data_IF_301647592086
#
_entry.id   IF_301647592086
#
_cell.length_a   1.000
_cell.length_b   1.000
_cell.length_c   1.000
_cell.angle_alpha   90.00
_cell.angle_beta   90.00
_cell.angle_gamma   90.00
#
_symmetry.space_group_name_H-M   'P 1'
#
loop_
_entity.id
_entity.type
_entity.pdbx_description
1 polymer ?
#
# COMPACT_ATOMS: atom_id res chain seq x y z
N UNK A 1 -15.30 -1.97 50.41
CA UNK A 1 -14.81 -0.45 49.75
C UNK A 1 -14.52 -1.02 48.40
N UNK A 2 -15.31 -0.04 47.82
CA UNK A 2 -15.00 -0.53 45.90
C UNK A 2 -14.26 0.56 45.95
N UNK A 3 -13.36 0.41 44.44
CA UNK A 3 -12.57 1.55 44.14
C UNK A 3 -12.22 0.54 42.51
N UNK A 4 -13.09 0.51 41.14
CA UNK A 4 -12.90 1.91 40.48
C UNK A 4 -11.34 2.07 39.41
N UNK A 5 -11.40 1.60 38.21
CA UNK A 5 -10.62 2.14 37.22
C UNK A 5 -9.38 1.13 36.94
N UNK A 6 -9.67 0.98 35.57
CA UNK A 6 -9.32 1.75 34.48
C UNK A 6 -9.53 0.39 33.35
N UNK A 7 -9.99 0.55 32.20
CA UNK A 7 -9.95 0.02 30.80
C UNK A 7 -8.87 -0.23 30.51
N UNK A 8 -8.25 -1.65 30.03
CA UNK A 8 -7.01 -1.34 29.31
C UNK A 8 -7.63 -2.22 28.20
N UNK A 9 -8.99 -1.65 27.40
CA UNK A 9 -9.35 -2.37 25.50
C UNK A 9 -8.50 -1.45 24.86
N UNK A 10 -7.05 -1.81 24.81
CA UNK A 10 -6.11 -1.36 23.86
C UNK A 10 -6.11 -2.11 22.80
N UNK A 11 -6.66 -1.66 21.89
CA UNK A 11 -6.19 -2.11 20.47
C UNK A 11 -7.51 -3.04 19.91
N UNK A 12 -9.00 -3.13 19.58
CA UNK A 12 -9.82 -3.08 19.14
C UNK A 12 -9.63 -1.74 18.61
N UNK A 13 -8.99 -2.25 17.60
CA UNK A 13 -9.00 -1.79 16.67
C UNK A 13 -9.51 -2.71 15.51
N UNK A 14 -11.27 -2.55 15.50
CA UNK A 14 -12.56 -3.17 15.28
C UNK A 14 -12.00 -2.16 13.39
N UNK A 15 -11.44 -3.11 12.21
CA UNK A 15 -11.26 -2.97 11.37
C UNK A 15 -12.97 -2.66 10.90
N UNK A 16 -13.30 -1.65 11.04
CA UNK A 16 -13.91 -0.30 10.78
C UNK A 16 -14.16 -1.08 8.61
N UNK A 17 -14.74 -2.14 8.54
CA UNK A 17 -14.60 -2.17 7.07
C UNK A 17 -15.94 -1.35 5.93
N UNK A 18 -15.39 0.23 6.34
CA UNK A 18 -15.76 1.18 5.90
C UNK A 18 -14.64 1.90 5.28
N UNK A 19 -13.54 1.63 5.29
CA UNK A 19 -12.79 2.57 4.68
C UNK A 19 -13.25 3.46 3.16
N UNK A 20 -13.60 4.67 3.88
CA UNK A 20 -14.21 5.78 3.24
C UNK A 20 -12.95 5.57 1.47
N UNK A 21 -13.55 6.46 0.56
CA UNK A 21 -13.04 6.80 -0.65
C UNK A 21 -11.68 7.57 -0.28
N UNK A 22 -11.96 8.77 -0.08
CA UNK A 22 -11.00 9.30 0.82
C UNK A 22 -9.41 8.76 1.63
N UNK A 23 -9.51 7.67 2.47
CA UNK A 23 -8.96 7.28 2.89
C UNK A 23 -7.97 6.07 2.04
N UNK A 24 -8.79 5.76 1.40
CA UNK A 24 -7.94 4.88 -0.08
C UNK A 24 -7.72 5.10 -1.11
N UNK A 25 -7.92 6.48 -1.42
CA UNK A 25 -7.21 7.08 -2.17
C UNK A 25 -6.06 7.78 -1.56
N UNK A 26 -6.19 8.47 -0.56
CA UNK A 26 -5.14 8.66 0.71
C UNK A 26 -3.68 7.63 0.47
N UNK A 27 -4.10 5.84 0.61
CA UNK A 27 -3.43 4.99 1.04
C UNK A 27 -2.65 5.12 -0.74
N UNK A 28 -3.54 4.83 -1.85
CA UNK A 28 -2.87 4.76 -3.02
C UNK A 28 -1.78 5.84 -3.23
N UNK A 29 -2.07 7.19 -2.84
CA UNK A 29 -1.02 8.23 -2.83
C UNK A 29 -0.20 7.93 -2.22
N UNK A 30 -0.19 7.63 -1.11
CA UNK A 30 1.40 7.04 -0.29
C UNK A 30 2.43 6.41 -0.84
N UNK A 31 0.91 4.74 -1.24
CA UNK A 31 2.00 3.63 -1.91
C UNK A 31 2.60 4.48 -3.20
N UNK A 32 2.03 5.06 -4.28
CA UNK A 32 2.59 5.76 -5.31
C UNK A 32 4.25 6.42 -5.15
N UNK A 33 3.91 7.30 -3.94
CA UNK A 33 5.02 7.77 -3.51
C UNK A 33 5.90 7.21 -3.20
N UNK A 34 5.88 6.28 -2.30
CA UNK A 34 6.37 5.02 -1.68
C UNK A 34 7.33 4.61 -3.11
N UNK A 35 6.66 3.95 -3.67
CA UNK A 35 6.89 3.33 -4.96
C UNK A 35 7.84 4.06 -6.19
N UNK A 36 7.35 5.32 -6.28
CA UNK A 36 8.68 6.02 -6.94
C UNK A 36 9.82 6.50 -6.41
N UNK A 37 9.76 6.62 -4.96
CA UNK A 37 11.24 7.38 -4.12
C UNK A 37 12.09 5.66 -4.10
N UNK A 38 11.74 4.45 -4.03
CA UNK A 38 12.28 2.99 -3.95
C UNK A 38 12.92 2.62 -5.16
N UNK A 39 11.67 3.31 -6.50
CA UNK A 39 12.38 3.30 -8.03
C UNK A 39 13.42 3.79 -8.24
N UNK A 40 13.30 5.24 -7.79
CA UNK A 40 14.64 6.02 -7.57
C UNK A 40 15.76 5.73 -6.97
N UNK A 41 15.57 5.07 -5.85
CA UNK A 41 16.81 4.78 -4.82
C UNK A 41 17.29 3.34 -5.79
N UNK A 42 16.83 2.25 -6.26
CA UNK A 42 17.00 1.31 -7.25
C UNK A 42 17.76 1.44 -8.58
N UNK A 43 16.68 2.52 -9.37
CA UNK A 43 17.66 3.00 -10.48
C UNK A 43 19.11 3.54 -10.27
N UNK A 44 19.84 4.10 -9.35
CA UNK A 44 20.80 4.43 -8.73
C UNK A 44 21.67 4.03 -8.10
N UNK A 45 20.72 2.63 -7.93
CA UNK A 45 21.86 1.26 -7.20
C UNK A 45 21.80 0.20 -8.52
N UNK A 46 23.09 0.16 -9.04
CA UNK A 46 23.30 -0.44 -10.05
C UNK A 46 23.54 -1.82 -9.99
N UNK A 47 23.15 -2.32 -8.53
CA UNK A 47 23.08 -3.94 -8.11
C UNK A 47 21.76 -4.47 -8.18
N UNK A 48 20.81 -3.64 -8.40
CA UNK A 48 19.33 -3.66 -8.32
C UNK A 48 19.09 -4.29 -10.08
N UNK A 49 18.89 -5.49 -10.31
CA UNK A 49 18.65 -5.89 -11.17
C UNK A 49 17.20 -5.26 -12.17
N UNK A 50 17.79 -5.20 -13.48
CA UNK A 50 16.61 -4.52 -14.68
C UNK A 50 15.25 -4.71 -14.24
N UNK A 51 14.98 -6.77 -14.22
CA UNK A 51 13.55 -7.01 -13.89
C UNK A 51 13.19 -6.80 -12.30
N UNK A 52 13.53 -6.49 -11.14
CA UNK A 52 12.92 -5.59 -9.98
C UNK A 52 12.68 -4.44 -10.11
N UNK A 53 13.82 -3.52 -11.21
CA UNK A 53 13.36 -2.40 -11.56
C UNK A 53 11.80 -2.15 -12.00
N UNK A 54 11.69 -3.21 -13.22
CA UNK A 54 10.73 -2.88 -13.94
C UNK A 54 9.29 -3.79 -13.20
N UNK A 55 9.22 -4.65 -12.62
CA UNK A 55 8.51 -4.95 -11.76
C UNK A 55 7.89 -3.60 -10.45
N UNK A 56 8.49 -3.10 -9.97
CA UNK A 56 8.83 -1.74 -9.42
C UNK A 56 7.73 -0.60 -10.21
N UNK A 57 8.29 -0.31 -11.47
CA UNK A 57 7.46 0.54 -12.26
C UNK A 57 6.00 -0.48 -12.84
N UNK A 58 6.29 -1.45 -12.91
CA UNK A 58 4.31 -1.69 -13.34
C UNK A 58 3.85 -2.21 -11.95
N UNK A 59 4.34 -1.89 -10.49
CA UNK A 59 3.26 -1.43 -10.11
C UNK A 59 2.91 -0.13 -9.23
N UNK A 60 3.87 0.72 -9.80
CA UNK A 60 3.70 2.37 -9.86
C UNK A 60 2.63 2.36 -11.16
N UNK A 61 2.58 1.81 -12.25
CA UNK A 61 1.06 1.70 -13.21
C UNK A 61 -0.03 0.99 -12.54
N UNK A 62 0.05 -0.08 -11.89
CA UNK A 62 -0.96 -0.57 -11.27
C UNK A 62 -1.67 0.27 -10.46
N UNK A 63 -0.88 1.59 -9.30
CA UNK A 63 -1.49 2.25 -8.33
C UNK A 63 -2.21 3.06 -8.87
N UNK A 64 -1.50 3.77 -9.87
CA UNK A 64 -2.23 4.52 -10.95
C UNK A 64 -3.52 3.87 -11.38
N UNK A 65 -3.59 2.78 -11.95
CA UNK A 65 -4.89 2.35 -12.46
C UNK A 65 -5.93 2.27 -11.56
N UNK A 66 -5.43 1.63 -10.50
CA UNK A 66 -6.25 1.24 -9.30
C UNK A 66 -7.22 2.88 -8.81
N UNK A 67 -6.19 3.85 -8.98
CA UNK A 67 -6.66 5.00 -8.45
C UNK A 67 -7.29 5.65 -9.28
N UNK A 68 -7.18 5.55 -11.09
CA UNK A 68 -8.26 5.90 -11.80
C UNK A 68 -9.69 4.83 -11.77
N UNK A 69 -9.78 3.75 -11.31
CA UNK A 69 -10.70 3.21 -10.80
C UNK A 69 -12.00 3.81 -10.10
N UNK A 70 -10.75 4.64 -9.30
CA UNK A 70 -11.84 4.94 -7.59
C UNK A 70 -12.93 6.13 -8.41
N UNK A 71 -14.15 5.95 -8.22
CA UNK A 71 -15.17 7.19 -8.17
C UNK A 71 -14.79 8.82 -7.61
N UNK A 72 -15.44 9.58 -8.31
CA UNK A 72 -14.75 10.81 -7.60
C UNK A 72 -15.39 11.22 -6.14
N UNK A 73 -16.90 10.43 -6.02
CA UNK A 73 -17.51 10.54 -4.76
C UNK A 73 -18.07 9.05 -4.36
N UNK A 74 -18.69 9.15 -3.38
CA UNK A 74 -19.32 7.65 -2.84
C UNK A 74 -20.42 7.46 -2.57
N UNK A 75 -20.92 6.70 -3.84
CA UNK A 75 -22.11 5.72 -4.54
C UNK A 75 -22.22 4.88 -4.17
N UNK A 76 -23.26 4.33 -5.50
CA UNK A 76 -23.35 2.72 -5.27
C UNK A 76 -22.61 2.19 -6.53
N UNK A 77 -22.09 2.88 -7.41
CA UNK A 77 -20.34 2.61 -8.05
C UNK A 77 -19.88 2.10 -7.09
N UNK A 78 -19.24 3.16 -6.09
CA UNK A 78 -18.06 3.33 -4.98
C UNK A 78 -18.53 1.67 -4.26
N UNK A 79 -19.54 1.25 -3.62
CA UNK A 79 -20.30 0.28 -3.09
C UNK A 79 -19.72 -0.66 -3.76
N UNK A 80 -19.96 -0.91 -4.75
CA UNK A 80 -19.76 -2.05 -5.81
C UNK A 80 -18.23 -2.32 -5.86
N UNK A 81 -17.64 -1.55 -6.47
CA UNK A 81 -16.19 -1.66 -6.46
C UNK A 81 -14.67 -1.44 -5.55
N UNK A 82 -15.48 -1.21 -4.42
CA UNK A 82 -14.44 -0.80 -3.00
C UNK A 82 -13.76 -1.74 -2.96
N UNK A 83 -14.57 -2.99 -2.75
CA UNK A 83 -13.92 -4.13 -2.27
C UNK A 83 -12.91 -4.93 -3.49
N UNK A 84 -12.94 -4.64 -4.91
CA UNK A 84 -12.18 -5.10 -5.68
C UNK A 84 -10.90 -4.20 -5.47
N UNK A 85 -11.17 -2.66 -5.41
CA UNK A 85 -9.91 -1.60 -5.42
C UNK A 85 -9.22 -1.82 -4.10
N UNK A 86 -9.77 -1.93 -2.71
CA UNK A 86 -9.45 -2.48 -1.74
C UNK A 86 -8.45 -4.15 -1.76
N UNK A 87 -8.80 -4.76 -2.56
CA UNK A 87 -8.00 -6.20 -2.80
C UNK A 87 -7.03 -5.55 -3.40
N UNK A 88 -7.33 -5.07 -4.92
CA UNK A 88 -6.19 -5.10 -5.91
C UNK A 88 -4.96 -3.84 -4.48
N UNK A 89 -5.46 -3.00 -4.21
CA UNK A 89 -4.39 -1.98 -3.45
C UNK A 89 -3.72 -3.18 -2.74
N UNK A 90 -4.38 -3.85 -1.35
CA UNK A 90 -3.75 -4.69 -0.46
C UNK A 90 -2.75 -5.83 -1.05
N UNK A 91 -2.80 -6.31 -2.31
CA UNK A 91 -2.19 -7.35 -2.79
C UNK A 91 -0.70 -6.60 -3.67
N UNK A 92 -1.06 -5.49 -3.88
CA UNK A 92 -0.19 -4.33 -4.44
C UNK A 92 0.67 -4.01 -3.62
N UNK A 93 0.28 -3.33 -2.19
CA UNK A 93 1.06 -3.11 -0.92
C UNK A 93 1.94 -4.40 -0.68
N UNK A 94 1.44 -5.33 -0.43
CA UNK A 94 1.88 -6.68 -0.28
C UNK A 94 3.13 -7.11 -1.22
N UNK A 95 2.70 -7.21 -2.66
CA UNK A 95 3.83 -7.58 -3.41
C UNK A 95 5.09 -6.00 -3.34
N UNK A 96 4.38 -4.76 -2.75
CA UNK A 96 6.03 -3.88 -3.21
C UNK A 96 6.63 -3.84 -1.63
N UNK A 97 5.91 -4.61 -0.84
CA UNK A 97 6.67 -4.85 0.56
C UNK A 97 7.64 -6.23 0.22
N UNK A 98 6.94 -7.27 -0.44
CA UNK A 98 7.87 -8.47 -0.45
C UNK A 98 9.09 -7.95 -1.54
N UNK A 99 9.06 -7.54 -2.61
CA UNK A 99 9.96 -6.69 -3.91
C UNK A 99 10.74 -6.26 -3.06
N UNK A 100 10.45 -4.93 -2.21
CA UNK A 100 11.35 -3.93 -1.53
C UNK A 100 12.57 -5.05 -0.45
N UNK A 101 11.64 -5.49 0.40
CA UNK A 101 12.27 -6.75 1.42
C UNK A 101 13.37 -7.79 1.06
N UNK A 102 12.95 -8.05 -0.39
CA UNK A 102 13.45 -9.14 -1.09
C UNK A 102 15.02 -8.25 -1.85
N UNK A 103 14.71 -6.91 -2.63
CA UNK A 103 15.80 -6.45 -3.03
C UNK A 103 16.84 -5.63 -1.56
N UNK A 104 16.33 -5.31 -0.63
CA UNK A 104 16.99 -4.48 0.33
C UNK A 104 18.06 -6.15 0.67
N UNK A 105 17.50 -7.14 1.61
CA UNK A 105 17.92 -8.54 1.88
C UNK A 105 19.26 -8.82 1.03
N UNK A 106 18.66 -9.21 -0.40
CA UNK A 106 19.75 -9.84 -1.11
C UNK A 106 20.38 -8.51 -2.10
N UNK A 107 20.76 -7.68 -1.72
CA UNK A 107 21.32 -6.16 -2.61
C UNK A 107 22.02 -5.52 -2.17
N UNK A 108 21.26 -5.08 -0.97
CA UNK A 108 22.05 -4.02 0.12
C UNK A 108 22.35 -5.03 1.14
N UNK A 109 22.57 -5.80 1.50
CA UNK A 109 23.43 -7.00 2.98
C UNK A 109 24.92 -7.27 2.28
N UNK A 110 25.08 -7.07 0.77
CA UNK A 110 26.15 -7.62 -0.01
C UNK A 110 27.43 -6.01 0.46
N UNK A 111 27.86 -5.67 1.96
CA UNK A 111 28.59 -4.83 1.96
C UNK A 111 29.30 -5.56 2.47
#
# INVERSE_FOLDING_TARGET
>A
MGRRLTADNKGEKTMTIKESLSELRGRIDDLQKRLGDKESEFSKDERVPAEHRAKVDAMQAQAEAVKEKLPTEENSVWDAVKHEVQRDMDALAQDFEHTVSYIDAHFREQK
#
